data_IF_373976100442
#
_entry.id   IF_373976100442
#
_cell.length_a   1.000
_cell.length_b   1.000
_cell.length_c   1.000
_cell.angle_alpha   90.00
_cell.angle_beta   90.00
_cell.angle_gamma   90.00
#
_symmetry.space_group_name_H-M   'P 1'
#
loop_
_entity.id
_entity.type
_entity.pdbx_description
1 polymer ?
#
# COMPACT_ATOMS: atom_id res chain seq x y z
N UNK A 1 18.93 65.23 -62.69
CA UNK A 1 19.67 64.05 -62.87
C UNK A 1 18.72 62.97 -61.99
N UNK A 2 17.65 62.73 -62.63
CA UNK A 2 17.35 61.36 -63.47
C UNK A 2 17.09 60.22 -61.41
N UNK A 3 16.00 60.42 -61.41
CA UNK A 3 15.25 59.29 -60.77
C UNK A 3 15.12 58.38 -61.63
N UNK A 4 15.42 56.75 -61.60
CA UNK A 4 14.62 55.54 -62.02
C UNK A 4 13.65 54.98 -61.40
N UNK A 5 12.21 54.95 -61.81
CA UNK A 5 11.05 54.53 -61.00
C UNK A 5 11.78 52.59 -61.41
N UNK A 6 11.56 52.23 -60.42
CA UNK A 6 11.57 50.38 -60.55
C UNK A 6 9.54 50.27 -61.11
N UNK A 7 9.44 50.01 -62.56
CA UNK A 7 8.77 49.84 -63.25
C UNK A 7 7.76 48.55 -62.95
N UNK A 8 6.48 49.21 -62.25
CA UNK A 8 5.38 48.14 -61.86
C UNK A 8 4.97 47.88 -63.55
N UNK A 9 5.15 46.18 -63.73
CA UNK A 9 4.85 45.75 -65.43
C UNK A 9 3.40 45.07 -65.01
N UNK A 10 2.66 45.55 -65.45
CA UNK A 10 0.85 45.34 -65.42
C UNK A 10 0.73 44.49 -67.12
N UNK A 11 0.53 43.43 -66.64
CA UNK A 11 0.04 42.89 -68.11
C UNK A 11 -1.65 43.04 -67.60
N UNK A 12 -2.17 43.17 -69.29
CA UNK A 12 -3.32 43.22 -69.99
C UNK A 12 -3.90 42.11 -69.81
N UNK A 13 -4.58 41.33 -68.17
CA UNK A 13 -5.50 40.19 -67.91
C UNK A 13 -5.34 40.13 -66.59
N UNK A 14 -6.67 40.89 -65.94
CA UNK A 14 -6.05 41.01 -64.17
C UNK A 14 -6.23 39.45 -63.01
N UNK A 15 -5.21 38.70 -63.60
CA UNK A 15 -4.50 38.04 -62.69
C UNK A 15 -3.46 38.88 -61.49
N UNK A 16 -3.85 38.47 -60.62
CA UNK A 16 -2.49 39.11 -59.45
C UNK A 16 -1.66 38.00 -59.20
N UNK A 17 -0.85 37.47 -59.82
CA UNK A 17 0.22 36.57 -59.53
C UNK A 17 0.92 36.86 -58.34
N UNK A 18 0.28 36.66 -56.98
CA UNK A 18 0.95 37.26 -55.91
C UNK A 18 2.77 35.80 -56.12
N UNK A 19 3.82 36.42 -55.67
CA UNK A 19 4.79 35.15 -55.20
C UNK A 19 4.18 34.77 -54.05
N UNK A 20 4.32 33.64 -54.72
CA UNK A 20 4.08 32.27 -53.16
C UNK A 20 5.34 32.09 -53.24
N UNK A 21 6.25 32.95 -52.45
CA UNK A 21 7.56 32.47 -51.74
C UNK A 21 7.73 32.26 -50.62
N UNK A 22 6.89 30.77 -50.37
CA UNK A 22 7.30 29.73 -49.43
C UNK A 22 8.47 30.15 -48.27
N UNK A 23 8.09 30.57 -47.18
CA UNK A 23 8.56 30.58 -45.84
C UNK A 23 8.98 29.46 -45.75
N UNK A 24 10.84 29.23 -45.55
CA UNK A 24 11.49 27.86 -45.85
C UNK A 24 11.11 27.17 -44.77
N UNK A 25 10.45 26.01 -44.36
CA UNK A 25 10.09 25.25 -43.50
C UNK A 25 11.81 24.87 -43.23
N UNK A 26 12.51 24.83 -42.49
CA UNK A 26 14.03 24.36 -42.12
C UNK A 26 13.60 23.03 -41.88
N UNK A 27 13.75 22.51 -42.74
CA UNK A 27 13.46 20.87 -42.52
C UNK A 27 15.33 20.46 -42.32
N UNK A 28 15.18 20.67 -40.68
CA UNK A 28 16.54 20.49 -39.84
C UNK A 28 16.45 19.11 -39.71
N UNK A 29 17.27 18.21 -40.32
CA UNK A 29 17.05 17.19 -39.99
C UNK A 29 18.02 16.50 -38.76
N UNK A 30 17.41 15.70 -38.15
CA UNK A 30 17.97 15.24 -37.11
C UNK A 30 19.57 15.00 -37.08
N UNK A 31 20.56 15.52 -36.15
CA UNK A 31 21.78 15.42 -36.16
C UNK A 31 21.48 13.41 -35.76
N UNK A 32 23.04 12.65 -36.09
CA UNK A 32 22.99 11.66 -35.50
C UNK A 32 23.49 12.04 -33.60
N UNK A 33 24.15 12.80 -33.20
CA UNK A 33 24.52 13.14 -32.26
C UNK A 33 23.39 13.51 -31.28
N UNK A 34 22.69 14.23 -31.49
CA UNK A 34 21.37 14.82 -31.38
C UNK A 34 19.95 13.49 -31.12
N UNK A 35 20.29 12.46 -31.55
CA UNK A 35 19.29 10.63 -31.75
C UNK A 35 20.33 10.15 -30.47
N UNK A 36 21.32 10.33 -30.46
CA UNK A 36 22.32 9.40 -29.40
C UNK A 36 22.31 10.24 -27.94
N UNK A 37 22.01 11.49 -28.05
CA UNK A 37 21.99 12.13 -26.67
C UNK A 37 20.23 11.66 -26.27
N UNK A 38 19.78 11.90 -27.09
CA UNK A 38 17.77 11.67 -26.53
C UNK A 38 17.98 9.94 -26.08
N UNK A 39 18.33 9.08 -26.61
CA UNK A 39 18.38 7.87 -26.45
C UNK A 39 19.04 7.94 -24.91
N UNK A 40 20.01 8.23 -24.67
CA UNK A 40 20.49 8.60 -23.16
C UNK A 40 19.80 8.81 -22.14
N UNK A 41 19.04 9.99 -22.60
CA UNK A 41 18.00 10.68 -21.59
C UNK A 41 17.10 9.79 -21.27
N UNK A 42 16.38 9.49 -22.52
CA UNK A 42 15.19 8.57 -22.46
C UNK A 42 15.31 7.10 -21.64
N UNK A 43 16.58 6.54 -21.71
CA UNK A 43 16.88 5.11 -21.61
C UNK A 43 16.85 5.61 -20.07
N UNK A 44 17.86 6.69 -19.05
CA UNK A 44 18.22 6.70 -17.79
C UNK A 44 16.48 7.30 -17.25
N UNK A 45 16.16 7.88 -18.21
CA UNK A 45 14.05 8.12 -17.70
C UNK A 45 13.89 6.92 -18.01
N UNK A 46 13.73 5.95 -18.36
CA UNK A 46 13.29 4.51 -18.15
C UNK A 46 13.38 3.82 -16.68
N UNK A 47 14.82 4.04 -16.89
CA UNK A 47 15.38 3.13 -15.87
C UNK A 47 14.86 3.80 -14.89
N UNK A 48 14.78 5.38 -14.17
CA UNK A 48 13.90 5.76 -13.23
C UNK A 48 12.32 5.51 -13.23
N UNK A 49 11.92 5.38 -13.85
CA UNK A 49 10.26 4.86 -13.85
C UNK A 49 9.87 3.84 -13.20
N UNK A 50 11.22 2.02 -14.12
CA UNK A 50 10.28 1.36 -13.68
C UNK A 50 10.84 1.13 -12.42
N UNK A 51 12.14 1.82 -12.15
CA UNK A 51 12.60 1.51 -10.48
C UNK A 51 11.71 2.07 -9.47
N UNK A 52 10.59 3.29 -9.76
CA UNK A 52 9.57 3.68 -8.98
C UNK A 52 8.50 3.05 -9.19
N UNK A 53 8.30 2.13 -10.27
CA UNK A 53 7.10 0.92 -10.15
C UNK A 53 7.63 -0.33 -9.25
N UNK A 54 8.37 -0.32 -9.52
CA UNK A 54 8.71 -1.50 -8.46
C UNK A 54 8.63 -1.49 -7.36
N UNK A 55 9.07 0.06 -6.63
CA UNK A 55 8.81 0.09 -5.18
C UNK A 55 6.96 0.01 -4.97
N UNK A 56 6.17 1.03 -5.97
CA UNK A 56 4.75 0.53 -5.59
C UNK A 56 4.74 -0.79 -5.46
N UNK A 57 5.10 -1.77 -6.36
CA UNK A 57 4.88 -3.10 -6.22
C UNK A 57 4.99 -3.94 -4.91
N UNK A 58 5.91 -3.40 -4.90
CA UNK A 58 6.45 -3.50 -3.39
C UNK A 58 5.43 -3.54 -1.73
N UNK A 59 4.51 -2.04 -1.78
CA UNK A 59 3.08 -1.31 -1.27
C UNK A 59 2.52 -1.97 -1.14
N UNK A 60 2.05 -2.11 -2.71
CA UNK A 60 0.77 -3.02 -2.88
C UNK A 60 0.52 -4.69 -2.33
N UNK A 61 1.99 -5.27 -2.88
CA UNK A 61 1.78 -6.43 -1.83
C UNK A 61 1.71 -6.27 -0.06
N UNK A 62 2.31 -5.71 0.03
CA UNK A 62 2.03 -5.38 1.41
C UNK A 62 0.91 -4.47 2.09
N UNK A 63 -0.10 -3.86 0.72
CA UNK A 63 -1.44 -3.76 1.45
C UNK A 63 -2.44 -5.00 0.97
N UNK A 64 -1.95 -5.62 0.33
CA UNK A 64 -3.15 -7.30 0.28
C UNK A 64 -2.22 -7.96 1.56
N UNK A 65 -1.38 -7.77 2.07
CA UNK A 65 -1.81 -9.01 3.60
C UNK A 65 -1.91 -7.86 4.42
N UNK A 66 -2.37 -7.00 4.42
CA UNK A 66 -2.86 -5.83 5.53
C UNK A 66 -4.17 -6.11 5.19
N UNK A 67 -4.53 -6.09 4.24
CA UNK A 67 -6.57 -5.98 4.02
C UNK A 67 -6.97 -7.06 4.76
N UNK A 68 -6.11 -8.77 4.60
CA UNK A 68 -6.23 -9.73 5.21
C UNK A 68 -5.83 -9.69 6.78
N UNK A 69 -5.12 -9.17 6.67
CA UNK A 69 -4.88 -9.30 8.09
C UNK A 69 -5.80 -8.74 8.76
N UNK A 70 -6.53 -7.22 8.59
CA UNK A 70 -7.74 -7.00 8.78
C UNK A 70 -8.78 -7.61 9.22
N UNK A 71 -9.02 -8.40 7.85
CA UNK A 71 -9.80 -9.53 8.17
C UNK A 71 -9.88 -10.23 9.17
N UNK A 72 -9.12 -11.16 9.33
CA UNK A 72 -8.50 -12.07 10.64
C UNK A 72 -8.68 -11.53 12.21
N UNK A 73 -8.00 -9.95 12.09
CA UNK A 73 -8.72 -9.17 13.23
C UNK A 73 -10.32 -9.76 13.52
N UNK A 74 -10.83 -9.10 12.62
CA UNK A 74 -12.40 -8.99 12.93
C UNK A 74 -13.01 -10.47 13.14
N UNK A 75 -12.58 -11.57 12.40
CA UNK A 75 -12.25 -12.96 12.62
C UNK A 75 -12.61 -12.94 14.40
N UNK A 76 -10.71 -12.70 14.50
CA UNK A 76 -10.79 -12.97 16.15
C UNK A 76 -11.19 -12.12 16.78
N UNK A 77 -11.75 -10.38 16.66
CA UNK A 77 -12.47 -10.08 17.70
C UNK A 77 -13.88 -10.26 17.66
N UNK A 78 -14.78 -11.26 16.56
CA UNK A 78 -16.17 -11.10 16.71
C UNK A 78 -15.70 -12.58 17.39
N UNK A 79 -14.69 -13.82 17.51
CA UNK A 79 -15.10 -15.10 18.52
C UNK A 79 -14.74 -14.86 19.29
N UNK A 80 -13.83 -13.70 20.07
CA UNK A 80 -13.28 -13.49 21.12
C UNK A 80 -13.84 -12.13 21.32
N UNK A 81 -14.56 -11.72 21.93
CA UNK A 81 -15.40 -10.16 22.15
C UNK A 81 -14.12 -9.47 23.02
N UNK A 82 -13.27 -8.66 23.40
CA UNK A 82 -13.09 -8.26 24.67
C UNK A 82 -14.33 -7.94 25.94
N UNK A 83 -13.49 -8.90 27.23
CA UNK A 83 -14.40 -9.06 27.67
C UNK A 83 -14.82 -7.54 28.62
N UNK A 84 -15.50 -7.15 29.57
CA UNK A 84 -16.13 -6.15 30.08
C UNK A 84 -15.39 -6.26 31.58
N UNK A 85 -14.89 -5.36 31.86
CA UNK A 85 -14.54 -5.26 33.21
C UNK A 85 -14.99 -6.48 34.24
N UNK A 86 -16.18 -6.02 34.15
CA UNK A 86 -17.12 -6.49 35.40
C UNK A 86 -17.01 -8.39 35.20
N UNK A 87 -16.77 -8.78 34.05
CA UNK A 87 -16.60 -10.23 33.64
C UNK A 87 -15.31 -11.40 34.02
N UNK A 88 -14.47 -10.21 34.23
CA UNK A 88 -12.80 -10.73 34.50
C UNK A 88 -12.85 -10.57 36.25
N UNK A 89 -13.07 -12.05 36.67
CA UNK A 89 -12.51 -11.21 38.20
C UNK A 89 -11.25 -12.31 38.81
N UNK A 90 -10.66 -12.57 38.19
CA UNK A 90 -8.96 -13.33 38.12
C UNK A 90 -8.11 -12.72 37.88
N UNK A 91 -7.07 -12.85 37.95
CA UNK A 91 -5.89 -12.26 36.95
C UNK A 91 -6.05 -11.43 35.84
N UNK A 92 -6.15 -11.07 35.07
CA UNK A 92 -5.98 -10.25 34.05
C UNK A 92 -4.68 -11.10 32.75
N UNK A 93 -3.89 -11.35 33.94
CA UNK A 93 -2.46 -12.12 33.45
C UNK A 93 -2.88 -12.84 32.88
N UNK A 94 -3.39 -14.28 33.54
CA UNK A 94 -3.96 -15.74 33.86
C UNK A 94 -5.24 -15.98 33.16
N UNK A 95 -6.19 -14.80 32.74
CA UNK A 95 -7.33 -14.34 32.34
C UNK A 95 -7.03 -15.24 30.58
N UNK A 96 -8.61 -16.32 30.54
CA UNK A 96 -8.36 -17.06 29.28
C UNK A 96 -8.88 -16.51 28.12
N UNK A 97 -9.89 -15.72 28.36
CA UNK A 97 -10.77 -14.42 27.77
C UNK A 97 -9.58 -13.09 27.48
N UNK A 98 -8.74 -12.58 28.14
CA UNK A 98 -8.00 -11.73 27.80
C UNK A 98 -6.48 -12.43 26.76
N UNK A 99 -6.19 -13.56 27.11
CA UNK A 99 -4.79 -13.94 26.29
C UNK A 99 -5.54 -15.58 26.00
N UNK A 100 -5.50 -15.27 24.88
CA UNK A 100 -5.79 -16.29 23.06
C UNK A 100 -4.48 -16.46 22.68
N UNK A 101 -4.25 -18.03 22.89
CA UNK A 101 -3.19 -18.68 22.13
C UNK A 101 -3.06 -18.13 20.62
N UNK A 102 -1.67 -18.35 20.08
CA UNK A 102 -1.69 -18.10 18.81
C UNK A 102 -2.53 -19.36 17.53
N UNK A 103 -3.83 -18.88 17.04
CA UNK A 103 -4.76 -19.42 16.59
C UNK A 103 -5.11 -19.39 15.00
N UNK A 104 -4.91 -20.13 14.56
CA UNK A 104 -5.24 -20.81 12.72
C UNK A 104 -6.37 -19.61 12.10
N UNK A 105 -6.40 -18.43 11.02
CA UNK A 105 -7.49 -17.84 10.81
C UNK A 105 -8.33 -19.20 10.17
N UNK A 106 -7.79 -19.86 10.39
CA UNK A 106 -8.85 -21.20 9.26
C UNK A 106 -9.84 -21.81 10.04
N UNK A 107 -8.60 -21.91 11.29
CA UNK A 107 -9.87 -22.30 13.17
C UNK A 107 -10.68 -20.95 13.79
N UNK A 108 -10.25 -20.14 13.07
CA UNK A 108 -11.45 -19.24 13.66
C UNK A 108 -12.16 -18.90 12.74
N UNK A 109 -12.47 -19.31 11.65
CA UNK A 109 -13.41 -19.20 10.13
C UNK A 109 -14.04 -20.59 10.48
N UNK A 110 -14.43 -21.78 10.88
CA UNK A 110 -14.38 -22.56 10.98
C UNK A 110 -15.21 -22.92 12.48
N UNK A 111 -15.24 -22.01 13.50
CA UNK A 111 -15.99 -21.79 14.72
C UNK A 111 -16.24 -20.64 15.04
N UNK A 112 -16.60 -19.85 13.81
CA UNK A 112 -17.36 -19.31 13.20
C UNK A 112 -18.32 -19.53 12.39
N UNK A 113 -18.22 -21.04 11.84
CA UNK A 113 -19.35 -21.54 11.21
C UNK A 113 -19.71 -20.74 9.69
N UNK A 114 -18.73 -20.01 9.38
CA UNK A 114 -17.91 -19.17 7.84
C UNK A 114 -17.44 -19.81 6.99
N UNK A 115 -17.88 -21.46 6.62
CA UNK A 115 -16.92 -22.08 5.75
C UNK A 115 -16.91 -21.78 4.02
N UNK A 116 -18.25 -21.12 3.60
CA UNK A 116 -18.65 -21.39 2.33
C UNK A 116 -17.65 -19.91 1.68
N UNK A 117 -16.34 -19.93 2.39
CA UNK A 117 -15.25 -19.36 1.36
C UNK A 117 -14.89 -19.66 0.06
N UNK A 118 -14.31 -18.83 -0.81
CA UNK A 118 -13.91 -19.70 -1.97
C UNK A 118 -12.68 -20.45 -1.92
N UNK A 119 -12.09 -21.04 -2.45
CA UNK A 119 -10.65 -21.83 -2.60
C UNK A 119 -9.56 -21.28 -2.38
N UNK A 120 -9.42 -19.90 -3.26
CA UNK A 120 -8.53 -18.90 -3.70
C UNK A 120 -8.11 -17.82 -1.92
N UNK A 121 -9.73 -17.44 -1.27
CA UNK A 121 -9.03 -17.18 -0.13
C UNK A 121 -9.07 -17.94 0.96
N UNK A 122 -9.40 -19.20 0.66
CA UNK A 122 -8.75 -20.48 1.75
C UNK A 122 -7.29 -20.77 1.99
N UNK A 123 -6.76 -20.55 1.05
CA UNK A 123 -4.92 -20.64 0.10
C UNK A 123 -4.49 -19.37 0.57
N UNK A 124 -5.24 -18.21 1.13
CA UNK A 124 -4.87 -17.10 2.04
C UNK A 124 -4.55 -16.90 2.86
N UNK A 125 -5.94 -17.54 3.47
CA UNK A 125 -6.03 -17.55 4.82
C UNK A 125 -5.09 -18.74 5.76
N UNK A 126 -4.54 -19.67 5.25
CA UNK A 126 -3.30 -20.50 5.59
C UNK A 126 -2.60 -20.36 6.13
N UNK A 127 -2.00 -19.07 5.98
CA UNK A 127 -0.96 -18.69 7.03
C UNK A 127 -1.18 -17.77 7.58
N UNK A 128 -2.16 -17.08 7.97
CA UNK A 128 -2.75 -16.22 8.75
C UNK A 128 -2.96 -16.61 10.11
N UNK A 129 -2.16 -15.88 11.28
CA UNK A 129 -2.37 -16.59 12.79
C UNK A 129 -2.66 -15.18 13.24
N UNK A 130 -3.64 -15.35 14.22
CA UNK A 130 -3.96 -14.60 15.19
C UNK A 130 -3.44 -14.55 16.69
N UNK A 131 -3.26 -13.64 17.27
CA UNK A 131 -2.93 -14.03 19.16
C UNK A 131 -3.44 -12.85 19.63
N UNK A 132 -4.00 -12.94 21.24
CA UNK A 132 -4.30 -11.90 22.01
C UNK A 132 -3.31 -12.34 23.33
N UNK A 133 -2.49 -11.29 23.98
CA UNK A 133 -1.74 -11.38 24.95
C UNK A 133 -1.85 -10.00 25.71
N UNK A 134 -1.94 -10.42 27.17
CA UNK A 134 -1.72 -8.99 28.30
C UNK A 134 -0.30 -8.58 28.32
N UNK A 135 0.29 -7.47 28.55
CA UNK A 135 1.16 -7.28 28.58
C UNK A 135 1.68 -7.46 29.88
N UNK A 136 2.47 -7.76 30.51
CA UNK A 136 3.13 -8.14 31.93
C UNK A 136 3.56 -6.50 32.25
N UNK A 137 3.23 -5.82 33.47
CA UNK A 137 3.38 -4.77 33.61
C UNK A 137 3.87 -4.47 35.80
N UNK A 138 4.82 -4.05 35.84
CA UNK A 138 4.85 -4.41 37.27
C UNK A 138 3.88 -3.47 38.59
N UNK A 139 3.65 -3.74 39.35
CA UNK A 139 2.17 -3.41 40.13
C UNK A 139 2.88 -1.72 40.53
N UNK A 140 3.84 -1.76 40.33
CA UNK A 140 4.05 0.06 41.09
C UNK A 140 3.11 1.23 39.58
N UNK A 141 3.87 0.90 38.44
CA UNK A 141 3.48 1.53 37.04
C UNK A 141 1.71 0.85 36.67
N UNK A 142 1.48 -0.35 37.37
CA UNK A 142 0.18 -0.36 37.37
C UNK A 142 -0.68 0.56 38.18
N UNK A 143 -0.07 0.28 39.14
CA UNK A 143 -0.99 1.42 40.42
C UNK A 143 -1.14 2.93 39.77
N UNK A 144 0.10 3.53 39.25
CA UNK A 144 0.24 4.74 38.71
C UNK A 144 -0.26 4.80 37.50
N UNK A 145 -0.48 3.93 36.35
CA UNK A 145 -1.81 4.10 35.08
C UNK A 145 -3.09 3.79 35.68
N UNK A 146 -3.53 3.39 37.06
CA UNK A 146 -4.71 3.61 37.48
C UNK A 146 -5.20 1.82 37.03
N UNK A 147 -4.94 0.95 37.21
CA UNK A 147 -5.12 -0.32 37.07
C UNK A 147 -5.75 -0.69 35.40
N UNK A 148 -4.83 -0.35 34.51
CA UNK A 148 -4.97 0.13 33.12
C UNK A 148 -4.20 -1.19 32.36
N UNK A 149 -4.54 -1.95 31.90
CA UNK A 149 -3.88 -3.13 31.29
C UNK A 149 -3.98 -2.64 29.78
N UNK A 150 -2.78 -3.20 28.96
CA UNK A 150 -2.04 -3.11 27.63
C UNK A 150 -2.91 -4.37 27.23
N UNK A 151 -3.17 -4.48 26.21
CA UNK A 151 -4.24 -6.01 25.24
C UNK A 151 -3.26 -5.70 24.26
N UNK A 152 -2.47 -6.40 24.00
CA UNK A 152 -1.81 -6.11 22.45
C UNK A 152 -2.45 -7.77 21.86
N UNK A 153 -2.89 -7.42 20.44
CA UNK A 153 -3.63 -8.32 19.06
C UNK A 153 -2.99 -8.74 18.23
N UNK A 154 -2.05 -9.26 18.26
CA UNK A 154 -1.20 -9.73 17.09
C UNK A 154 -1.70 -10.55 15.68
N UNK A 155 -1.56 -10.21 14.72
CA UNK A 155 -2.20 -10.88 13.28
C UNK A 155 -0.58 -11.31 12.80
N UNK A 156 -0.44 -12.13 12.28
CA UNK A 156 1.27 -12.83 11.87
C UNK A 156 0.83 -13.45 11.08
N UNK A 157 1.57 -13.18 9.55
CA UNK A 157 1.39 -14.22 8.18
C UNK A 157 2.70 -14.18 7.43
N UNK A 158 2.86 -15.53 6.54
CA UNK A 158 4.18 -15.34 6.02
C UNK A 158 4.16 -16.71 6.21
N UNK A 159 4.83 -17.72 4.77
CA UNK A 159 5.13 -18.90 4.62
C UNK A 159 6.01 -19.96 5.08
N UNK A 160 6.73 -19.04 6.45
CA UNK A 160 7.22 -19.88 6.85
C UNK A 160 7.32 -19.24 8.30
N UNK A 161 7.04 -20.14 9.57
CA UNK A 161 6.86 -20.34 10.88
C UNK A 161 8.04 -20.28 11.31
N UNK A 162 9.21 -20.13 10.60
CA UNK A 162 10.30 -19.81 11.26
C UNK A 162 11.26 -18.53 10.75
N UNK A 163 10.63 -18.36 9.14
CA UNK A 163 11.74 -17.16 8.46
C UNK A 163 11.49 -15.90 9.41
N UNK A 164 12.28 -14.80 9.05
CA UNK A 164 12.38 -13.89 9.56
C UNK A 164 12.09 -12.60 8.70
N UNK A 165 10.91 -13.57 7.44
CA UNK A 165 9.67 -12.49 6.52
C UNK A 165 8.52 -12.78 7.06
N UNK A 166 8.77 -12.73 8.63
CA UNK A 166 6.78 -13.13 8.75
C UNK A 166 6.74 -11.54 9.13
N UNK A 167 5.58 -11.18 8.39
CA UNK A 167 5.13 -10.19 8.57
C UNK A 167 3.89 -9.89 10.13
N UNK A 168 3.87 -9.06 10.77
CA UNK A 168 2.76 -8.84 11.86
C UNK A 168 1.91 -7.88 11.42
N UNK A 169 1.35 -7.65 12.33
CA UNK A 169 0.43 -6.49 12.81
C UNK A 169 0.05 -6.58 14.31
N UNK A 170 0.03 -5.15 14.60
CA UNK A 170 -0.20 -5.61 16.19
C UNK A 170 -1.08 -4.36 16.31
N UNK A 171 -2.43 -4.47 17.20
CA UNK A 171 -3.21 -3.74 17.60
C UNK A 171 -3.52 -3.74 18.81
N UNK A 172 -3.31 -2.47 19.68
CA UNK A 172 -2.91 -2.46 21.07
C UNK A 172 -4.19 -1.44 21.53
N UNK A 173 -5.11 -2.46 22.47
CA UNK A 173 -6.51 -2.07 23.34
C UNK A 173 -5.84 -1.72 24.93
N UNK A 174 -6.17 -0.74 25.25
CA UNK A 174 -6.44 -0.19 26.90
C UNK A 174 -7.38 -1.08 27.54
N UNK A 175 -7.18 -1.71 28.38
CA UNK A 175 -8.33 -2.56 29.24
C UNK A 175 -8.17 -2.00 30.75
N UNK A 176 -9.10 -1.94 31.87
CA UNK A 176 -9.10 -1.83 33.03
C UNK A 176 -10.09 -2.43 33.98
N UNK A 177 -9.24 -3.20 34.59
CA UNK A 177 -9.69 -3.78 35.63
C UNK A 177 -10.39 -2.77 36.78
N UNK A 178 -11.70 -3.57 37.00
CA UNK A 178 -12.76 -2.94 37.73
C UNK A 178 -12.55 -2.87 39.63
N UNK A 179 -11.92 -2.02 40.11
CA UNK A 179 -11.56 -2.15 41.52
C UNK A 179 -13.05 -2.46 42.33
#
# INVERSE_FOLDING_TARGET
>A
MVRPLSETVWTAKGDVVMPVNAAGRFRMGFTLLEVMVATIILSLGLVALLTAFMQCQRIMRATQGFETAQYVLMLGETLYPLPSPDQVSDDPLDNEFLNIEETEALTLLRDLELDDITKERRDELEYYTFERTVDDIDDEELARSGYLYTVRTVIRWGHARRSKDRSETTVITLWRKKR
#
